data_IF_477063854878
#
_entry.id   IF_477063854878
#
_cell.length_a   1.000
_cell.length_b   1.000
_cell.length_c   1.000
_cell.angle_alpha   90.00
_cell.angle_beta   90.00
_cell.angle_gamma   90.00
#
_symmetry.space_group_name_H-M   'P 1'
#
loop_
_entity.id
_entity.type
_entity.pdbx_description
1 polymer ?
#
# COMPACT_ATOMS: atom_id res chain seq x y z
N UNK A 1 -8.47 20.27 2.85
CA UNK A 1 -7.91 18.81 2.86
C UNK A 1 -7.05 19.41 4.31
N UNK A 2 -6.88 17.96 4.65
CA UNK A 2 -5.63 18.45 6.51
C UNK A 2 -4.71 18.26 5.52
N UNK A 3 -3.75 19.29 5.80
CA UNK A 3 -2.36 19.81 5.81
C UNK A 3 -1.43 18.81 6.23
N UNK A 4 -1.71 18.02 7.30
CA UNK A 4 -0.73 16.78 7.57
C UNK A 4 -1.01 15.91 5.92
N UNK A 5 -2.12 15.69 5.38
CA UNK A 5 -1.73 14.49 4.20
C UNK A 5 -1.27 14.80 2.94
N UNK A 6 -1.18 16.22 3.06
CA UNK A 6 -0.42 16.97 1.73
C UNK A 6 0.51 16.26 1.27
N UNK A 7 1.61 16.04 2.07
CA UNK A 7 2.73 15.24 2.17
C UNK A 7 3.02 14.17 1.36
N UNK A 8 1.95 13.45 2.01
CA UNK A 8 1.97 11.98 2.33
C UNK A 8 1.19 11.57 0.75
N UNK A 9 0.40 12.61 -0.13
CA UNK A 9 -0.10 12.29 -0.78
C UNK A 9 0.70 12.86 -1.98
N UNK A 10 1.58 13.30 -2.26
CA UNK A 10 2.72 13.75 -3.18
C UNK A 10 3.90 13.33 -3.39
N UNK A 11 4.04 12.45 -2.10
CA UNK A 11 4.90 11.26 -2.49
C UNK A 11 4.47 10.19 -2.87
N UNK A 12 3.07 9.77 -2.40
CA UNK A 12 2.64 8.54 -3.42
C UNK A 12 2.05 8.91 -4.69
N UNK A 13 2.17 9.79 -5.07
CA UNK A 13 1.37 9.86 -6.79
C UNK A 13 2.31 10.08 -7.38
N UNK A 14 3.79 10.91 -6.48
CA UNK A 14 5.02 11.03 -7.23
C UNK A 14 5.57 9.48 -7.88
N UNK A 15 4.90 8.36 -7.08
CA UNK A 15 5.67 6.99 -6.80
C UNK A 15 4.34 6.28 -7.48
N UNK A 16 3.38 7.08 -8.09
CA UNK A 16 2.26 6.02 -8.66
C UNK A 16 1.38 5.82 -8.63
N UNK A 17 1.49 5.75 -7.10
CA UNK A 17 0.28 5.60 -6.20
C UNK A 17 -0.95 6.29 -6.07
N UNK A 18 -2.11 6.26 -5.87
CA UNK A 18 -3.52 7.11 -5.11
C UNK A 18 -3.54 6.93 -3.96
N UNK A 19 -3.71 7.95 -3.22
CA UNK A 19 -3.39 7.35 -1.39
C UNK A 19 -4.51 8.23 -1.28
N UNK A 20 -5.41 7.82 0.16
CA UNK A 20 -6.19 8.71 0.18
C UNK A 20 -6.53 8.05 2.23
N UNK A 21 -6.37 9.26 2.88
CA UNK A 21 -6.60 9.20 4.01
C UNK A 21 -7.83 9.71 4.57
N UNK A 22 -8.29 8.95 5.71
CA UNK A 22 -9.90 9.07 6.29
C UNK A 22 -10.00 9.00 7.68
N UNK A 23 -10.62 9.62 8.23
CA UNK A 23 -10.52 9.15 10.03
C UNK A 23 -11.93 7.78 10.22
N UNK A 24 -11.15 7.37 11.20
CA UNK A 24 -11.68 5.99 12.07
C UNK A 24 -11.77 6.43 13.45
N UNK A 25 -12.86 5.14 14.34
CA UNK A 25 -12.89 5.66 15.79
C UNK A 25 -13.16 6.25 16.20
N UNK A 26 -14.10 7.56 15.49
CA UNK A 26 -14.53 8.64 16.32
C UNK A 26 -13.10 9.93 15.97
N UNK A 27 -12.84 9.61 14.43
CA UNK A 27 -11.08 10.65 14.91
C UNK A 27 -10.31 10.55 15.72
N UNK A 28 -10.15 9.17 16.68
CA UNK A 28 -8.87 8.73 17.14
C UNK A 28 -7.74 8.42 16.53
N UNK A 29 -8.20 7.88 15.43
CA UNK A 29 -7.34 6.81 14.45
C UNK A 29 -7.65 7.79 12.52
N UNK A 30 -6.69 7.23 11.87
CA UNK A 30 -6.40 7.57 10.56
C UNK A 30 -6.38 6.32 10.19
N UNK A 31 -6.78 5.95 8.75
CA UNK A 31 -6.29 5.04 8.07
C UNK A 31 -6.06 5.57 6.74
N UNK A 32 -5.05 4.74 6.39
CA UNK A 32 -3.95 5.63 5.14
C UNK A 32 -4.15 4.48 4.11
N UNK A 33 -4.79 4.41 2.92
CA UNK A 33 -4.81 3.69 1.97
C UNK A 33 -4.25 3.79 0.56
N UNK A 34 -3.47 2.80 -0.14
CA UNK A 34 -2.74 3.36 -1.04
C UNK A 34 -3.10 2.29 -2.33
N UNK A 35 -3.19 2.55 -3.48
CA UNK A 35 -3.73 2.32 -4.83
C UNK A 35 -2.78 1.75 -5.61
N UNK A 36 -2.16 0.88 -6.34
CA UNK A 36 -1.52 0.86 -8.12
C UNK A 36 -1.59 -0.05 -8.53
N UNK A 37 -1.89 -0.09 -10.01
CA UNK A 37 -1.62 -1.21 -10.73
C UNK A 37 -0.04 -1.90 -10.44
N UNK A 38 -0.04 -3.20 -10.59
CA UNK A 38 1.03 -4.16 -10.34
C UNK A 38 1.29 -3.76 -11.54
N UNK A 39 2.48 -4.64 -12.61
CA UNK A 39 2.81 -5.10 -13.30
C UNK A 39 2.04 -6.20 -14.32
N UNK A 40 1.37 -6.87 -13.26
CA UNK A 40 0.62 -7.55 -14.23
C UNK A 40 -0.63 -6.64 -14.79
N UNK A 41 -0.58 -5.62 -13.68
CA UNK A 41 -2.38 -5.10 -14.37
C UNK A 41 -3.02 -5.49 -13.33
N UNK A 42 -2.93 -5.90 -11.97
CA UNK A 42 -3.51 -6.08 -11.41
C UNK A 42 -3.97 -4.79 -10.31
N UNK A 43 -5.26 -4.69 -9.93
CA UNK A 43 -5.39 -3.26 -8.62
C UNK A 43 -4.74 -3.66 -7.42
N UNK A 44 -3.41 -3.59 -7.24
CA UNK A 44 -3.37 -3.97 -6.15
C UNK A 44 -3.28 -2.84 -5.22
N UNK A 45 -4.04 -2.94 -3.72
CA UNK A 45 -4.31 -2.17 -2.88
C UNK A 45 -3.72 -2.25 -1.15
N UNK A 46 -3.64 -1.88 -0.17
CA UNK A 46 -3.01 -1.85 1.11
C UNK A 46 -3.66 -1.29 1.41
N UNK A 47 -3.45 -0.83 3.25
CA UNK A 47 -4.21 -0.03 3.75
C UNK A 47 -3.10 -0.18 5.33
N UNK A 48 -2.94 1.33 6.23
CA UNK A 48 -2.68 0.74 7.26
C UNK A 48 -3.21 1.99 8.32
N UNK A 49 -2.95 1.76 9.48
CA UNK A 49 -4.05 2.61 10.60
C UNK A 49 -2.60 3.13 11.42
N UNK A 50 -2.87 4.49 11.50
CA UNK A 50 -2.03 5.33 12.72
C UNK A 50 -2.86 6.07 13.48
N UNK A 51 -2.11 6.56 14.60
CA UNK A 51 -2.91 7.28 16.24
C UNK A 51 -3.52 8.58 15.15
N UNK A 52 -4.66 9.53 15.61
CA UNK A 52 -4.73 10.77 15.01
C UNK A 52 -3.74 11.81 15.58
N UNK A 53 -2.70 11.95 14.82
CA UNK A 53 -1.56 12.96 15.59
C UNK A 53 -1.60 13.95 14.74
N UNK A 54 -1.74 15.08 15.64
CA UNK A 54 -1.39 16.98 14.79
C UNK A 54 -0.18 17.13 14.42
N UNK A 55 0.53 16.66 14.84
CA UNK A 55 2.24 17.26 14.45
C UNK A 55 2.39 16.56 13.15
N UNK A 56 2.29 17.19 12.28
CA UNK A 56 2.57 16.74 10.81
C UNK A 56 4.04 15.66 10.49
N UNK A 57 4.70 16.19 11.24
CA UNK A 57 6.16 15.40 10.67
C UNK A 57 5.69 14.20 11.77
N UNK A 58 5.43 13.75 13.18
CA UNK A 58 5.50 12.44 14.11
C UNK A 58 4.34 11.50 13.12
N UNK A 59 2.79 12.33 13.01
CA UNK A 59 2.12 11.83 11.64
C UNK A 59 3.03 10.83 10.32
N UNK A 60 3.55 11.69 9.79
CA UNK A 60 4.56 11.47 8.61
C UNK A 60 5.28 9.78 8.97
N UNK A 61 5.80 10.56 9.97
CA UNK A 61 7.40 9.34 10.50
C UNK A 61 6.38 7.77 10.52
N UNK A 62 4.93 8.40 11.15
CA UNK A 62 3.93 6.90 11.97
C UNK A 62 3.22 6.57 10.57
N UNK A 63 3.32 7.24 9.66
CA UNK A 63 2.97 6.12 8.60
C UNK A 63 3.40 5.45 7.36
N UNK A 64 5.16 6.55 7.29
CA UNK A 64 5.86 5.49 6.78
C UNK A 64 6.45 4.05 7.90
N UNK A 65 6.43 4.34 9.00
CA UNK A 65 6.94 3.25 9.54
C UNK A 65 5.54 1.98 9.73
N UNK A 66 4.59 2.43 10.03
CA UNK A 66 3.46 1.49 9.35
C UNK A 66 3.65 1.02 8.27
N UNK A 67 3.72 1.28 6.78
CA UNK A 67 3.99 0.57 5.57
C UNK A 67 5.44 0.11 5.81
N UNK A 68 6.12 0.37 6.40
CA UNK A 68 7.41 -0.47 6.97
C UNK A 68 7.01 -2.28 7.61
N UNK A 69 6.11 -1.62 8.61
CA UNK A 69 5.78 -3.29 9.02
C UNK A 69 4.57 -3.35 8.10
N UNK A 70 3.83 -3.11 7.42
CA UNK A 70 3.32 -4.07 6.37
C UNK A 70 4.12 -5.11 5.28
N UNK A 71 5.19 -4.10 4.71
CA UNK A 71 5.76 -4.77 3.93
C UNK A 71 6.62 -5.78 4.99
N UNK A 72 7.48 -5.66 5.60
CA UNK A 72 7.65 -6.87 6.43
C UNK A 72 7.08 -7.91 6.95
N UNK A 73 5.91 -7.70 7.11
CA UNK A 73 5.02 -8.82 7.56
C UNK A 73 4.33 -9.29 5.97
N UNK A 74 4.46 -9.18 4.74
CA UNK A 74 4.43 -9.23 3.59
C UNK A 74 4.50 -10.37 3.29
N UNK A 75 3.47 -11.61 3.50
CA UNK A 75 3.94 -13.09 2.88
C UNK A 75 3.47 -13.54 1.41
N UNK A 76 4.33 -13.38 0.26
CA UNK A 76 3.87 -13.77 -0.82
C UNK A 76 2.87 -15.04 -1.17
N UNK A 77 3.23 -15.83 -0.40
CA UNK A 77 2.53 -16.97 -0.86
C UNK A 77 0.70 -16.68 -0.21
N UNK A 78 0.57 -16.29 0.88
CA UNK A 78 -0.26 -15.73 1.32
C UNK A 78 -1.14 -15.08 0.80
N UNK A 79 -0.81 -13.52 0.50
CA UNK A 79 -1.35 -12.62 -0.63
C UNK A 79 -1.92 -13.67 -1.96
N UNK A 80 -1.08 -14.40 -2.80
CA UNK A 80 -0.98 -14.77 -3.91
C UNK A 80 -2.53 -15.76 -3.62
N UNK A 81 -2.89 -16.66 -2.67
CA UNK A 81 -4.18 -17.25 -2.36
C UNK A 81 -5.24 -15.87 -2.41
N UNK A 82 -4.96 -14.61 -1.63
CA UNK A 82 -5.79 -13.63 -1.40
C UNK A 82 -6.07 -12.74 -3.01
N UNK A 83 -5.26 -12.90 -4.11
CA UNK A 83 -5.15 -12.20 -5.60
C UNK A 83 -5.60 -13.21 -6.86
N UNK A 84 -6.04 -14.49 -6.03
CA UNK A 84 -6.50 -15.52 -6.93
C UNK A 84 -8.15 -15.50 -7.04
N UNK A 85 -8.87 -16.04 -8.16
CA UNK A 85 -10.00 -15.85 -7.89
C UNK A 85 -10.53 -17.50 -7.93
N UNK A 86 -11.77 -18.07 -8.01
CA UNK A 86 -11.97 -19.17 -8.05
C UNK A 86 -11.60 -20.02 -8.68
N UNK A 87 -11.20 -19.53 -10.05
CA UNK A 87 -10.64 -20.54 -11.01
C UNK A 87 -9.19 -20.93 -11.02
N UNK A 88 -8.49 -20.42 -10.01
CA UNK A 88 -6.88 -20.09 -10.03
C UNK A 88 -6.36 -19.55 -11.13
N UNK A 89 -6.92 -18.57 -11.22
CA UNK A 89 -6.17 -16.83 -12.16
C UNK A 89 -5.74 -15.96 -11.53
N UNK A 90 -5.34 -14.99 -11.99
CA UNK A 90 -5.46 -13.78 -11.18
C UNK A 90 -6.99 -12.96 -11.49
N UNK A 91 -7.39 -12.39 -9.93
CA UNK A 91 -8.67 -11.71 -10.22
C UNK A 91 -8.84 -10.51 -11.17
N UNK A 92 -9.93 -10.29 -11.21
CA UNK A 92 -10.97 -8.95 -12.85
C UNK A 92 -10.49 -9.59 -13.45
N UNK A 93 -11.10 -11.05 -13.89
CA UNK A 93 -10.81 -12.16 -15.37
C UNK A 93 -9.07 -11.86 -15.93
N UNK A 94 -8.22 -11.67 -15.08
CA UNK A 94 -7.16 -12.01 -15.67
C UNK A 94 -6.74 -13.15 -16.11
N UNK A 95 -5.77 -13.39 -17.40
CA UNK A 95 -5.64 -14.90 -17.58
C UNK A 95 -3.80 -15.63 -17.45
N UNK A 96 -3.97 -14.79 -15.73
CA UNK A 96 -2.51 -15.63 -15.09
C UNK A 96 -2.81 -16.06 -14.34
N UNK A 97 -2.25 -17.55 -14.22
CA UNK A 97 -2.24 -18.62 -13.51
C UNK A 97 -2.03 -18.25 -11.74
N UNK A 98 -1.82 -19.55 -11.32
CA UNK A 98 -1.17 -18.95 -9.88
C UNK A 98 0.26 -18.40 -10.22
N UNK A 99 1.23 -18.82 -10.75
CA UNK A 99 2.63 -18.52 -10.71
C UNK A 99 2.77 -17.44 -10.98
N UNK A 100 1.85 -16.84 -11.79
CA UNK A 100 1.97 -14.98 -12.57
C UNK A 100 2.10 -14.48 -11.68
N UNK A 101 0.43 -14.63 -11.20
CA UNK A 101 0.21 -14.20 -9.69
C UNK A 101 0.79 -14.28 -8.22
N UNK A 102 1.80 -15.18 -8.31
CA UNK A 102 2.92 -15.33 -6.84
C UNK A 102 3.63 -14.56 -7.31
N UNK A 103 4.14 -14.65 -8.91
CA UNK A 103 5.57 -13.23 -9.21
C UNK A 103 5.27 -11.99 -8.97
N UNK A 104 3.79 -11.77 -9.42
CA UNK A 104 3.15 -10.32 -9.90
C UNK A 104 3.02 -9.56 -7.95
N UNK A 105 2.56 -10.82 -6.87
CA UNK A 105 2.97 -10.21 -5.41
C UNK A 105 4.23 -10.02 -4.81
N UNK A 106 5.23 -10.76 -5.39
CA UNK A 106 6.94 -10.57 -5.65
C UNK A 106 6.75 -8.81 -5.70
N UNK A 107 6.73 -8.51 -6.63
CA UNK A 107 6.56 -7.22 -7.25
C UNK A 107 6.42 -6.14 -6.44
N UNK A 108 4.61 -6.76 -6.05
CA UNK A 108 4.07 -5.95 -5.43
C UNK A 108 4.69 -5.75 -3.63
N UNK A 109 5.30 -6.89 -3.50
CA UNK A 109 6.00 -6.40 -2.08
C UNK A 109 7.17 -5.29 -2.11
N UNK A 110 7.98 -5.15 -3.58
CA UNK A 110 8.77 -4.54 -3.82
C UNK A 110 7.93 -2.67 -4.45
N UNK A 111 7.16 -3.02 -4.40
CA UNK A 111 6.21 -1.98 -4.77
C UNK A 111 6.15 -0.75 -3.36
N UNK A 112 5.79 -1.73 -2.87
CA UNK A 112 5.53 -0.91 -1.24
C UNK A 112 6.87 -0.26 -0.39
N UNK A 113 7.67 -1.52 -0.95
CA UNK A 113 9.43 -1.44 -0.34
C UNK A 113 9.81 -0.02 -0.54
N UNK A 114 9.45 0.21 -2.04
CA UNK A 114 10.15 1.28 -2.82
C UNK A 114 8.84 2.49 -2.27
N UNK A 115 7.91 2.55 -1.98
CA UNK A 115 7.20 3.72 -1.39
C UNK A 115 7.52 3.95 -0.24
N UNK A 116 8.01 3.23 0.44
CA UNK A 116 8.54 3.72 2.05
C UNK A 116 9.64 4.14 1.87
N UNK A 117 10.93 3.54 0.71
CA UNK A 117 12.06 4.07 0.59
C UNK A 117 11.96 6.17 0.17
N UNK A 118 10.78 6.04 -0.39
CA UNK A 118 10.38 7.02 -1.04
C UNK A 118 10.26 8.22 0.11
N UNK A 119 9.18 7.68 0.82
CA UNK A 119 8.64 8.75 2.13
C UNK A 119 10.09 9.04 2.97
N UNK A 120 10.90 7.81 3.07
CA UNK A 120 12.17 8.04 3.99
C UNK A 120 13.25 8.65 3.27
N UNK A 121 12.73 9.62 1.98
CA UNK A 121 14.01 10.20 1.37
C UNK A 121 15.24 9.60 0.79
N UNK A 122 14.99 8.24 0.32
CA UNK A 122 16.22 7.39 0.36
C UNK A 122 16.12 7.02 -1.41
N UNK A 123 14.89 7.21 -1.94
CA UNK A 123 14.67 6.77 -3.20
C UNK A 123 15.33 7.94 -4.03
#
# INVERSE_FOLDING_TARGET
>A
MDKKFEKIYEIAEREGWQADCYYVNNETELCVSFEKYSPAGQDFYFSVSVPNEDDEDIFYDNVADAIYKYWEGFDVSYETYIWLDETGHGRNGAPYDMMDVYKDMEACADMTHDLWLALMGKK
#
